data_IF_373960910773
#
_entry.id   IF_373960910773
#
_cell.length_a   1.000
_cell.length_b   1.000
_cell.length_c   1.000
_cell.angle_alpha   90.00
_cell.angle_beta   90.00
_cell.angle_gamma   90.00
#
_symmetry.space_group_name_H-M   'P 1'
#
loop_
_entity.id
_entity.type
_entity.pdbx_description
1 polymer ?
#
# COMPACT_ATOMS: atom_id res chain seq x y z
N UNK A 1 1.42 -24.45 72.81
CA UNK A 1 -0.05 -24.35 72.05
C UNK A 1 0.87 -24.47 71.01
N UNK A 2 0.41 -25.58 70.40
CA UNK A 2 0.46 -25.72 68.28
C UNK A 2 1.57 -24.91 67.33
N UNK A 3 2.95 -26.38 67.03
CA UNK A 3 3.12 -26.42 65.36
C UNK A 3 2.70 -25.31 64.66
N UNK A 4 3.39 -25.08 63.70
CA UNK A 4 5.06 -25.01 63.04
C UNK A 4 4.87 -25.01 61.43
N UNK A 5 6.18 -24.80 61.05
CA UNK A 5 6.36 -24.52 59.22
C UNK A 5 6.27 -23.16 58.96
N UNK A 6 7.61 -22.62 58.17
CA UNK A 6 8.56 -23.60 57.60
C UNK A 6 9.23 -22.29 56.97
N UNK A 7 10.27 -22.35 56.64
CA UNK A 7 11.31 -22.31 55.70
C UNK A 7 11.14 -21.11 54.63
N UNK A 8 12.26 -20.73 54.32
CA UNK A 8 13.10 -20.48 52.74
C UNK A 8 13.80 -19.21 53.46
N UNK A 9 14.89 -19.09 53.13
CA UNK A 9 15.62 -19.02 51.60
C UNK A 9 17.20 -18.76 51.30
N UNK A 10 17.86 -19.47 50.65
CA UNK A 10 18.79 -19.78 50.42
C UNK A 10 20.06 -18.51 49.68
N UNK A 11 21.23 -18.11 50.43
CA UNK A 11 21.65 -17.25 49.35
C UNK A 11 23.25 -17.83 49.95
N UNK A 12 24.68 -18.25 49.38
CA UNK A 12 24.42 -18.43 47.76
C UNK A 12 25.85 -18.38 47.66
N UNK A 13 26.77 -18.38 46.44
CA UNK A 13 28.12 -18.18 45.43
C UNK A 13 27.92 -17.92 43.78
N UNK A 14 29.09 -16.76 43.85
CA UNK A 14 29.62 -16.53 43.09
C UNK A 14 29.45 -16.76 41.64
N UNK A 15 28.66 -15.28 41.22
CA UNK A 15 29.34 -15.22 39.82
C UNK A 15 30.47 -15.46 39.24
N UNK A 16 30.83 -16.27 38.39
CA UNK A 16 31.54 -15.97 37.70
C UNK A 16 31.71 -16.87 35.92
N UNK A 17 31.26 -15.78 34.75
CA UNK A 17 31.42 -16.77 33.50
C UNK A 17 30.71 -16.28 32.88
N UNK A 18 31.93 -14.89 31.70
CA UNK A 18 31.51 -14.14 31.17
C UNK A 18 31.24 -15.20 30.17
N UNK A 19 29.94 -15.62 28.99
CA UNK A 19 30.11 -16.12 28.39
C UNK A 19 29.71 -15.21 27.15
N UNK A 20 30.93 -14.93 26.22
CA UNK A 20 30.80 -14.14 24.87
C UNK A 20 30.11 -14.70 23.73
N UNK A 21 28.97 -14.33 23.76
CA UNK A 21 27.60 -14.64 23.00
C UNK A 21 27.74 -13.58 22.26
N UNK A 22 28.21 -14.01 20.43
CA UNK A 22 27.86 -12.87 19.41
C UNK A 22 26.71 -12.37 19.26
N UNK A 23 25.87 -11.03 19.39
CA UNK A 23 24.99 -10.24 19.36
C UNK A 23 24.36 -11.03 17.89
N UNK A 24 22.84 -11.22 18.17
CA UNK A 24 22.02 -11.90 17.19
C UNK A 24 22.27 -11.29 16.29
N UNK A 25 22.58 -11.96 15.02
CA UNK A 25 22.89 -11.17 13.61
C UNK A 25 21.40 -10.73 13.44
N UNK A 26 20.88 -9.58 13.56
CA UNK A 26 19.57 -9.01 13.20
C UNK A 26 19.05 -9.18 11.53
N UNK A 27 19.00 -11.07 11.24
CA UNK A 27 18.35 -10.83 10.17
C UNK A 27 17.72 -9.92 9.39
N UNK A 28 18.16 -8.58 8.87
CA UNK A 28 17.43 -7.77 8.54
C UNK A 28 16.45 -8.42 7.33
N UNK A 29 15.08 -9.13 8.10
CA UNK A 29 14.11 -9.90 6.69
C UNK A 29 13.60 -8.42 6.25
N UNK A 30 14.06 -7.98 4.88
CA UNK A 30 13.67 -6.95 4.18
C UNK A 30 12.31 -7.41 3.54
N UNK A 31 11.39 -7.15 4.28
CA UNK A 31 9.51 -7.55 4.05
C UNK A 31 9.66 -6.38 2.62
N UNK A 32 10.17 -7.13 1.29
CA UNK A 32 9.89 -6.54 0.78
C UNK A 32 8.31 -6.69 0.18
N UNK A 33 7.74 -5.32 0.12
CA UNK A 33 6.25 -5.03 0.45
C UNK A 33 6.21 -4.90 -1.32
N UNK A 34 5.35 -6.37 -1.94
CA UNK A 34 5.06 -6.91 -3.00
C UNK A 34 3.66 -5.56 -3.53
N UNK A 35 4.36 -4.67 -4.18
CA UNK A 35 2.75 -3.69 -4.23
C UNK A 35 1.94 -4.33 -4.95
N UNK A 36 0.58 -3.93 -5.11
CA UNK A 36 -0.56 -4.56 -5.19
C UNK A 36 -0.17 -4.32 -7.14
N UNK A 37 -0.74 -5.86 -7.54
CA UNK A 37 -1.05 -5.31 -8.94
C UNK A 37 -1.78 -4.19 -9.89
N UNK A 38 -2.62 -3.73 -9.14
CA UNK A 38 -3.43 -2.49 -10.03
C UNK A 38 -2.16 -1.39 -9.45
N UNK A 39 -1.22 -0.93 -8.75
CA UNK A 39 -0.69 -0.09 -8.32
C UNK A 39 0.09 0.82 -9.52
N UNK A 40 0.36 -0.21 -10.34
CA UNK A 40 1.40 0.25 -11.50
C UNK A 40 0.33 1.44 -12.64
N UNK A 41 -0.72 0.60 -12.65
CA UNK A 41 -2.33 1.76 -13.55
C UNK A 41 -2.70 2.79 -12.47
N UNK A 42 -2.68 1.94 -11.23
CA UNK A 42 -3.29 3.39 -10.20
C UNK A 42 -1.94 5.09 -10.50
N UNK A 43 -0.92 5.05 -11.07
CA UNK A 43 0.26 5.72 -11.00
C UNK A 43 0.31 6.29 -12.47
N UNK A 44 -0.34 5.39 -12.94
CA UNK A 44 -0.86 5.87 -14.99
C UNK A 44 -1.93 7.05 -15.17
N UNK A 45 -3.07 6.23 -14.16
CA UNK A 45 -4.61 7.67 -14.06
C UNK A 45 -3.62 8.60 -13.58
N UNK A 46 -3.34 8.62 -12.19
CA UNK A 46 -2.79 9.98 -12.01
C UNK A 46 -2.50 10.83 -12.31
N UNK A 47 -1.12 10.35 -13.33
CA UNK A 47 0.01 11.12 -14.38
C UNK A 47 -0.71 11.44 -15.25
N UNK A 48 -1.81 10.74 -16.15
CA UNK A 48 -2.51 11.30 -17.11
C UNK A 48 -3.79 12.02 -16.61
N UNK A 49 -4.03 12.07 -15.53
CA UNK A 49 -5.26 12.95 -14.96
C UNK A 49 -4.71 14.14 -14.44
N UNK A 50 -3.68 14.01 -14.23
CA UNK A 50 -2.59 15.45 -13.62
C UNK A 50 -2.21 16.33 -15.09
N UNK A 51 -1.93 15.49 -16.49
CA UNK A 51 -1.68 16.01 -17.47
C UNK A 51 -2.66 16.60 -18.28
N UNK A 52 -4.00 16.15 -18.32
CA UNK A 52 -5.38 16.19 -18.76
C UNK A 52 -5.69 17.97 -17.81
N UNK A 53 -5.31 17.84 -16.81
CA UNK A 53 -5.98 19.03 -15.89
C UNK A 53 -5.14 19.67 -15.14
N UNK A 54 -4.25 20.94 -16.10
CA UNK A 54 -2.91 21.16 -15.37
C UNK A 54 -3.44 22.34 -14.45
N UNK A 55 -4.90 22.82 -14.44
CA UNK A 55 -5.24 23.97 -13.28
C UNK A 55 -6.30 22.94 -12.23
N UNK A 56 -5.94 21.70 -11.64
CA UNK A 56 -6.68 21.25 -10.80
C UNK A 56 -5.51 20.27 -10.08
N UNK A 57 -6.12 20.87 -8.67
CA UNK A 57 -5.08 19.61 -7.47
C UNK A 57 -5.79 17.92 -7.72
N UNK A 58 -5.05 16.99 -7.67
CA UNK A 58 -6.05 15.49 -7.32
C UNK A 58 -5.83 15.63 -5.23
N UNK A 59 -7.23 15.40 -5.25
CA UNK A 59 -7.43 15.67 -3.73
C UNK A 59 -7.50 14.18 -2.84
N UNK A 60 -8.44 13.09 -4.16
CA UNK A 60 -8.91 11.96 -3.29
C UNK A 60 -8.70 10.95 -4.89
N UNK A 61 -8.09 9.56 -4.60
CA UNK A 61 -7.90 8.84 -4.93
C UNK A 61 -8.61 7.19 -4.97
N UNK A 62 -9.35 6.71 -5.72
CA UNK A 62 -10.15 5.65 -5.50
C UNK A 62 -9.67 4.64 -6.44
N UNK A 63 -9.64 3.40 -5.83
CA UNK A 63 -9.16 2.17 -7.10
C UNK A 63 -10.60 1.66 -7.18
N UNK A 64 -11.45 1.45 -8.22
CA UNK A 64 -12.84 0.72 -8.30
C UNK A 64 -12.80 -0.93 -8.33
N UNK A 65 -11.82 -1.29 -8.96
CA UNK A 65 -11.41 -2.39 -9.27
C UNK A 65 -11.49 -2.71 -11.29
N UNK A 66 -11.22 -4.29 -11.53
CA UNK A 66 -10.92 -5.01 -12.29
C UNK A 66 -11.87 -5.50 -13.77
N UNK A 67 -11.80 -4.82 -14.67
CA UNK A 67 -12.53 -6.02 -15.65
C UNK A 67 -11.58 -6.47 -16.47
N UNK A 68 -11.54 -8.01 -16.10
CA UNK A 68 -11.30 -8.62 -17.28
C UNK A 68 -11.45 -9.20 -17.94
N UNK A 69 -11.11 -9.21 -19.31
CA UNK A 69 -11.29 -9.96 -20.26
C UNK A 69 -10.55 -11.17 -21.11
N UNK A 70 -11.19 -11.68 -22.28
CA UNK A 70 -10.27 -12.56 -22.75
C UNK A 70 -8.73 -12.16 -23.10
N UNK A 71 -8.50 -11.11 -23.66
CA UNK A 71 -7.41 -10.19 -24.43
C UNK A 71 -6.61 -9.60 -23.72
N UNK A 72 -7.62 -8.14 -23.20
CA UNK A 72 -7.98 -7.51 -22.52
C UNK A 72 -8.48 -6.90 -21.24
N UNK A 73 -7.89 -6.14 -20.26
CA UNK A 73 -8.11 -6.15 -19.25
C UNK A 73 -8.54 -4.81 -19.05
N UNK A 74 -9.54 -4.51 -18.41
CA UNK A 74 -10.28 -2.79 -17.47
C UNK A 74 -9.41 -2.88 -16.21
N UNK A 75 -8.60 -1.68 -16.03
CA UNK A 75 -8.56 -1.46 -14.35
C UNK A 75 -9.26 0.44 -14.56
N UNK A 76 -10.17 0.36 -13.28
CA UNK A 76 -10.61 1.70 -13.13
C UNK A 76 -10.38 2.52 -11.81
N UNK A 77 -10.26 3.49 -12.14
CA UNK A 77 -9.98 4.38 -11.12
C UNK A 77 -11.21 5.23 -11.39
N UNK A 78 -10.86 6.22 -9.99
CA UNK A 78 -11.78 7.81 -9.64
C UNK A 78 -10.57 8.54 -9.52
N UNK A 79 -10.82 9.35 -9.69
CA UNK A 79 -9.77 10.55 -9.29
C UNK A 79 -10.52 11.90 -8.22
N UNK A 80 -10.58 12.41 -7.38
CA UNK A 80 -11.58 13.39 -6.97
C UNK A 80 -10.30 14.67 -7.51
N UNK A 81 -10.89 15.64 -8.16
CA UNK A 81 -9.77 16.74 -8.28
C UNK A 81 -11.37 18.27 -7.75
N UNK A 82 -10.08 18.57 -7.57
CA UNK A 82 -10.10 20.36 -7.45
C UNK A 82 -9.49 21.45 -8.16
N UNK A 83 -10.40 22.35 -9.01
CA UNK A 83 -9.73 23.51 -9.55
C UNK A 83 -9.72 24.62 -8.74
N UNK A 84 -9.09 25.24 -9.73
CA UNK A 84 -8.96 26.81 -8.67
C UNK A 84 -9.76 27.49 -8.65
N UNK A 85 -11.24 27.51 -8.96
CA UNK A 85 -12.13 28.57 -8.47
C UNK A 85 -12.90 27.45 -7.21
N UNK A 86 -12.19 26.10 -6.62
CA UNK A 86 -12.83 25.51 -5.66
C UNK A 86 -13.96 24.51 -6.12
N UNK A 87 -14.40 24.35 -7.57
CA UNK A 87 -15.02 23.78 -8.22
C UNK A 87 -14.41 22.03 -8.21
N UNK A 88 -15.49 21.44 -7.71
CA UNK A 88 -15.08 19.91 -7.21
C UNK A 88 -15.87 18.68 -8.09
N UNK A 89 -14.77 17.85 -9.08
CA UNK A 89 -15.65 17.21 -9.69
C UNK A 89 -14.67 15.60 -9.56
N UNK A 90 -15.42 14.66 -10.27
CA UNK A 90 -14.98 13.46 -10.01
C UNK A 90 -14.11 13.22 -11.88
N UNK A 91 -13.19 12.30 -11.99
CA UNK A 91 -12.89 11.88 -13.57
C UNK A 91 -12.94 10.32 -13.52
N UNK A 92 -13.49 9.62 -14.09
CA UNK A 92 -13.46 8.03 -14.00
C UNK A 92 -12.46 8.20 -15.31
N UNK A 93 -11.35 7.28 -14.63
CA UNK A 93 -10.20 6.88 -15.44
C UNK A 93 -10.53 4.96 -15.67
N UNK A 94 -10.63 4.97 -16.82
CA UNK A 94 -10.91 3.19 -17.44
C UNK A 94 -9.20 2.82 -18.54
N UNK A 95 -8.61 2.02 -18.08
CA UNK A 95 -7.15 1.70 -18.40
C UNK A 95 -7.27 0.58 -19.16
N UNK A 96 -7.60 0.10 -20.66
CA UNK A 96 -7.20 -0.67 -21.25
C UNK A 96 -6.12 -1.21 -21.65
N UNK A 97 -5.51 -2.70 -21.46
CA UNK A 97 -4.20 -2.93 -21.63
C UNK A 97 -4.43 -4.68 -22.05
N UNK A 98 -3.37 -5.07 -23.15
CA UNK A 98 -3.49 -5.92 -23.49
C UNK A 98 -2.85 -7.28 -22.16
N UNK A 99 -3.39 -8.12 -21.96
CA UNK A 99 -3.30 -9.20 -20.63
C UNK A 99 -1.69 -9.81 -21.12
N UNK A 100 -1.63 -9.99 -22.17
CA UNK A 100 0.38 -10.66 -22.50
C UNK A 100 1.16 -9.33 -22.17
N UNK A 101 0.91 -8.71 -22.87
CA UNK A 101 2.35 -7.51 -23.38
C UNK A 101 1.85 -6.42 -22.22
N UNK A 102 0.86 -6.57 -21.57
CA UNK A 102 0.92 -5.26 -21.01
C UNK A 102 0.83 -3.75 -21.53
N UNK A 103 0.47 -4.03 -22.76
CA UNK A 103 0.84 -2.58 -23.74
C UNK A 103 -0.59 -1.89 -23.33
N UNK A 104 -1.05 -0.68 -23.31
CA UNK A 104 -1.92 0.09 -23.07
C UNK A 104 -2.58 0.47 -24.69
N UNK A 105 -3.74 -0.03 -24.64
CA UNK A 105 -4.39 0.41 -25.84
C UNK A 105 -5.30 1.33 -25.63
N UNK A 106 -6.16 1.78 -24.67
CA UNK A 106 -7.13 3.16 -24.48
C UNK A 106 -6.82 3.31 -23.35
N UNK A 107 -6.56 4.75 -22.71
CA UNK A 107 -7.08 5.53 -21.61
C UNK A 107 -8.58 6.25 -21.89
N UNK A 108 -9.72 5.88 -21.60
CA UNK A 108 -11.01 6.93 -21.40
C UNK A 108 -11.03 7.67 -19.81
N UNK A 109 -11.61 8.94 -20.17
CA UNK A 109 -11.75 9.79 -19.23
C UNK A 109 -13.37 9.99 -19.31
N UNK A 110 -13.68 9.82 -18.17
CA UNK A 110 -15.32 10.55 -17.60
C UNK A 110 -15.57 11.23 -16.18
N UNK A 111 -15.71 13.09 -16.93
CA UNK A 111 -16.37 13.75 -15.90
C UNK A 111 -17.28 13.29 -15.09
N UNK A 112 -17.31 13.63 -13.91
CA UNK A 112 -18.35 13.69 -13.16
C UNK A 112 -18.67 14.37 -11.68
N UNK A 113 -20.02 15.26 -11.80
CA UNK A 113 -19.83 15.91 -10.22
C UNK A 113 -20.15 15.55 -8.84
N UNK A 114 -19.93 13.73 -9.16
CA UNK A 114 -20.54 12.92 -7.71
C UNK A 114 -19.32 11.88 -7.90
#
# INVERSE_FOLDING_TARGET
MKIAVSVLLIIGTAVVGKIMTPPPSDEITSAQEIAPEYAKWGRMAMQNVMEKYPNANVVDYLHIGREVGTENTVEKFKLWLRADDNHEFGVFVDITFNNQTEEVINIKFTETDR
#
